data_IF_004125904928
#
_entry.id   IF_004125904928
#
_cell.length_a   1.000
_cell.length_b   1.000
_cell.length_c   1.000
_cell.angle_alpha   90.00
_cell.angle_beta   90.00
_cell.angle_gamma   90.00
#
_symmetry.space_group_name_H-M   'P 1'
#
loop_
_entity.id
_entity.type
_entity.pdbx_description
1 polymer ?
#
# COMPACT_ATOMS: atom_id res chain seq x y z
N UNK A 1 -12.34 19.72 3.66
CA UNK A 1 -11.13 19.75 3.37
C UNK A 1 -10.28 18.44 3.62
N UNK A 2 -10.56 18.62 5.32
CA UNK A 2 -9.66 17.49 5.85
C UNK A 2 -9.30 16.23 5.18
N UNK A 3 -10.63 15.64 5.41
CA UNK A 3 -10.98 13.98 4.99
C UNK A 3 -10.30 13.68 3.20
N UNK A 4 -10.27 14.67 2.65
CA UNK A 4 -9.28 14.95 0.71
C UNK A 4 -8.19 14.86 0.70
N UNK A 5 -7.43 15.26 1.93
CA UNK A 5 -5.78 14.86 1.95
C UNK A 5 -5.35 13.81 3.03
N UNK A 6 -6.58 12.76 3.85
CA UNK A 6 -6.28 12.18 4.83
C UNK A 6 -6.38 10.62 3.53
N UNK A 7 -7.06 10.86 2.73
CA UNK A 7 -7.55 9.86 1.62
C UNK A 7 -6.52 9.75 0.66
N UNK A 8 -5.54 10.76 0.25
CA UNK A 8 -4.36 11.29 -0.46
C UNK A 8 -3.16 10.63 0.40
N UNK A 9 -3.08 10.41 1.33
CA UNK A 9 -1.90 9.92 2.19
C UNK A 9 -2.27 8.58 2.28
N UNK A 10 -3.33 8.09 2.31
CA UNK A 10 -3.57 6.77 2.64
C UNK A 10 -2.94 5.81 1.04
N UNK A 11 -3.82 6.76 0.42
CA UNK A 11 -3.32 6.10 -1.30
C UNK A 11 -2.15 6.30 -1.32
N UNK A 12 -0.77 7.23 -1.10
CA UNK A 12 0.07 7.21 -1.24
C UNK A 12 0.96 6.02 -0.50
N UNK A 13 0.60 5.96 0.85
CA UNK A 13 1.12 4.96 1.50
C UNK A 13 0.83 3.51 0.99
N UNK A 14 -0.10 2.98 0.50
CA UNK A 14 -0.18 1.94 -0.44
C UNK A 14 0.43 1.57 -1.36
N UNK A 15 0.99 3.16 -2.04
CA UNK A 15 1.53 2.74 -3.56
C UNK A 15 3.22 2.89 -2.77
N UNK A 16 3.57 3.34 -2.02
CA UNK A 16 5.07 3.34 -1.24
C UNK A 16 5.13 1.56 -1.32
N UNK A 17 3.98 1.41 -0.13
CA UNK A 17 4.04 0.00 0.47
C UNK A 17 4.19 -1.40 -0.33
N UNK A 18 3.36 -1.38 -1.20
CA UNK A 18 3.36 -1.42 -2.65
C UNK A 18 4.50 -1.40 -3.55
N UNK A 19 5.18 -0.55 -3.84
CA UNK A 19 6.40 -0.32 -4.60
C UNK A 19 7.53 -0.57 -3.72
N UNK A 20 7.93 -0.59 -2.33
CA UNK A 20 8.74 -1.01 -1.90
C UNK A 20 8.66 -2.57 -1.84
N UNK A 21 7.38 -3.01 -1.62
CA UNK A 21 7.40 -5.33 -1.67
C UNK A 21 8.25 -5.33 -2.89
N UNK A 22 7.54 -4.89 -3.89
CA UNK A 22 8.42 -5.14 -5.06
C UNK A 22 9.64 -4.43 -5.25
N UNK A 23 10.44 -3.85 -4.58
CA UNK A 23 12.17 -3.57 -4.97
C UNK A 23 12.30 -2.55 -6.21
N UNK A 24 10.98 -1.79 -6.19
CA UNK A 24 10.92 -0.20 -7.00
C UNK A 24 11.71 0.82 -6.55
N UNK A 25 12.47 1.50 -7.42
CA UNK A 25 12.65 2.62 -7.63
C UNK A 25 10.96 3.52 -7.72
N UNK A 26 11.29 4.88 -7.22
CA UNK A 26 10.36 5.64 -7.35
C UNK A 26 10.22 6.38 -8.63
N UNK A 27 11.52 6.44 -9.72
CA UNK A 27 12.04 6.20 -10.68
C UNK A 27 11.11 5.61 -11.71
N UNK A 28 11.86 4.15 -11.31
CA UNK A 28 10.80 3.10 -12.38
C UNK A 28 9.64 2.71 -12.23
N UNK A 29 8.78 3.28 -11.19
CA UNK A 29 7.73 3.45 -11.15
C UNK A 29 7.28 4.31 -12.05
N UNK A 30 7.46 5.56 -12.01
CA UNK A 30 7.39 7.07 -12.69
C UNK A 30 7.65 6.22 -14.13
N UNK A 31 8.34 5.86 -14.88
CA UNK A 31 8.91 5.64 -16.22
C UNK A 31 7.95 4.37 -16.47
N UNK A 32 7.47 3.30 -15.80
CA UNK A 32 5.95 2.56 -16.41
C UNK A 32 5.09 2.95 -16.30
N UNK A 33 4.71 4.43 -15.57
CA UNK A 33 3.70 4.88 -15.70
C UNK A 33 3.51 5.96 -16.39
N UNK A 34 4.46 6.14 -17.06
CA UNK A 34 4.38 7.23 -18.16
C UNK A 34 4.66 8.53 -17.58
N UNK A 35 5.18 8.61 -16.20
CA UNK A 35 5.07 9.99 -15.73
C UNK A 35 7.01 10.34 -15.56
N UNK A 36 6.95 11.82 -14.69
CA UNK A 36 8.07 12.11 -14.34
C UNK A 36 8.13 11.60 -12.84
N UNK A 37 9.63 12.29 -12.64
CA UNK A 37 9.68 11.28 -11.18
C UNK A 37 9.61 11.99 -9.99
N UNK A 38 9.52 13.38 -10.05
CA UNK A 38 9.01 14.39 -8.94
C UNK A 38 7.43 13.96 -9.03
N UNK A 39 6.80 13.92 -10.37
CA UNK A 39 5.50 14.35 -9.89
C UNK A 39 4.99 12.52 -9.61
N UNK A 40 5.81 11.61 -9.79
CA UNK A 40 5.05 10.13 -8.95
C UNK A 40 5.76 10.71 -7.88
N UNK A 41 6.69 11.21 -7.05
CA UNK A 41 7.19 11.78 -5.53
C UNK A 41 6.41 12.42 -5.04
N UNK A 42 5.26 13.45 -5.86
CA UNK A 42 4.06 14.27 -4.91
C UNK A 42 3.15 13.27 -4.46
N UNK A 43 2.79 12.25 -6.07
CA UNK A 43 1.49 11.45 -5.64
C UNK A 43 1.22 10.33 -3.97
N UNK A 44 2.76 9.92 -4.89
CA UNK A 44 3.27 8.83 -3.57
C UNK A 44 3.46 9.44 -2.14
N UNK A 45 3.52 10.77 -2.21
CA UNK A 45 3.41 11.85 -0.66
C UNK A 45 2.60 12.35 -0.50
N UNK A 46 1.27 12.25 -0.97
CA UNK A 46 -0.27 12.07 -1.14
C UNK A 46 -0.34 14.05 -1.36
N UNK A 47 0.75 14.67 -1.62
CA UNK A 47 1.43 16.12 -1.13
C UNK A 47 0.25 16.87 -2.83
N UNK A 48 -0.22 16.20 -4.32
CA UNK A 48 -0.67 16.56 -5.03
C UNK A 48 -2.06 15.38 -5.52
N UNK A 49 -2.88 15.80 -5.47
CA UNK A 49 -4.16 15.26 -6.68
C UNK A 49 -3.74 15.08 -7.73
N UNK A 50 -4.27 13.43 -7.93
CA UNK A 50 -3.58 12.73 -9.20
C UNK A 50 -4.96 12.59 -9.86
N UNK A 51 -4.58 13.04 -11.18
CA UNK A 51 -5.86 12.87 -12.05
C UNK A 51 -6.23 11.28 -11.64
N UNK A 52 -7.65 10.78 -12.46
CA UNK A 52 -8.11 9.14 -12.25
C UNK A 52 -7.47 8.66 -13.22
N UNK A 53 -6.53 8.89 -14.20
CA UNK A 53 -6.39 8.05 -15.76
C UNK A 53 -4.86 7.86 -14.89
N UNK A 54 -4.06 9.10 -14.25
CA UNK A 54 -2.85 8.93 -13.68
C UNK A 54 -2.68 7.91 -12.58
N UNK A 55 -3.94 7.71 -11.67
CA UNK A 55 -4.11 6.88 -10.76
C UNK A 55 -3.97 5.49 -11.47
N UNK A 56 -4.85 5.46 -12.10
CA UNK A 56 -4.58 3.73 -13.06
C UNK A 56 -3.56 3.79 -13.75
N UNK A 57 -2.80 4.50 -14.63
CA UNK A 57 -1.48 4.39 -14.92
C UNK A 57 -0.22 3.18 -13.56
N UNK A 58 -0.45 4.60 -12.68
CA UNK A 58 0.28 4.21 -11.62
C UNK A 58 -0.08 2.35 -10.50
N UNK A 59 -1.30 2.49 -10.62
CA UNK A 59 -1.84 1.32 -10.11
C UNK A 59 -1.56 0.04 -10.75
N UNK A 60 -1.60 0.19 -12.55
CA UNK A 60 -1.15 -1.10 -13.12
C UNK A 60 0.09 -0.89 -13.07
N UNK A 61 1.05 -0.23 -12.86
CA UNK A 61 2.55 -0.06 -13.07
C UNK A 61 3.16 -0.98 -11.72
N UNK A 62 2.29 -0.74 -10.77
CA UNK A 62 2.73 -1.55 -9.46
C UNK A 62 1.97 -3.41 -9.60
N UNK A 63 1.11 -3.98 -10.50
CA UNK A 63 0.10 -4.68 -10.50
C UNK A 63 -0.95 -4.67 -9.88
N UNK A 64 -0.99 -3.13 -9.22
CA UNK A 64 -2.86 -3.11 -8.55
C UNK A 64 -3.93 -3.21 -9.66
N UNK A 65 -4.85 -2.91 -9.63
CA UNK A 65 -5.82 -2.28 -10.19
C UNK A 65 -6.60 -1.73 -9.40
N UNK A 66 -7.42 -0.12 -9.70
CA UNK A 66 -8.49 0.30 -9.40
C UNK A 66 -9.86 0.10 -9.32
N UNK A 67 -10.71 -0.51 -8.26
CA UNK A 67 -11.88 -1.05 -8.23
C UNK A 67 -13.12 0.00 -7.26
N UNK A 68 -13.99 0.41 -7.75
CA UNK A 68 -15.24 1.17 -6.56
C UNK A 68 -15.84 -0.64 -6.19
N UNK A 69 -16.37 0.01 -5.27
CA UNK A 69 -16.81 -0.49 -4.35
C UNK A 69 -17.73 0.11 -3.95
N UNK A 70 -18.81 -0.78 -3.37
CA UNK A 70 -19.92 -0.45 -2.67
C UNK A 70 -19.98 -0.18 -1.39
N UNK A 71 -20.05 0.85 -0.78
CA UNK A 71 -20.02 1.40 0.80
C UNK A 71 -20.28 0.55 1.82
N UNK A 72 -21.62 0.02 1.52
CA UNK A 72 -22.05 -1.11 2.39
C UNK A 72 -21.14 -2.68 2.10
N UNK A 73 -20.11 -2.95 1.42
CA UNK A 73 -19.79 -4.01 1.33
C UNK A 73 -17.97 -4.03 1.98
N UNK A 74 -17.81 -2.06 1.78
CA UNK A 74 -16.28 -1.78 2.04
C UNK A 74 -15.89 -3.06 3.41
N UNK A 75 -16.81 -3.26 4.29
CA UNK A 75 -16.20 -3.87 6.28
C UNK A 75 -15.78 -5.66 5.41
N UNK A 76 -16.88 -5.68 4.31
CA UNK A 76 -16.51 -7.02 4.01
C UNK A 76 -15.16 -7.45 3.34
N UNK A 77 -14.96 -6.70 2.50
CA UNK A 77 -13.70 -6.62 1.64
C UNK A 77 -12.60 -6.23 2.46
N UNK A 78 -12.64 -5.38 3.39
CA UNK A 78 -11.87 -4.94 4.24
C UNK A 78 -11.27 -6.90 4.90
N UNK A 79 -12.56 -7.30 5.89
CA UNK A 79 -12.36 -8.55 6.37
C UNK A 79 -11.49 -9.50 5.60
N UNK A 80 -11.80 -9.76 4.03
CA UNK A 80 -10.96 -10.52 3.15
C UNK A 80 -9.45 -10.02 2.92
N UNK A 81 -8.85 -8.77 3.17
CA UNK A 81 -7.66 -8.29 3.12
C UNK A 81 -6.57 -8.68 3.91
N UNK A 82 -7.07 -8.17 4.84
CA UNK A 82 -6.22 -8.58 6.08
C UNK A 82 -5.56 -9.69 6.42
N UNK A 83 -4.18 -9.53 6.22
CA UNK A 83 -3.31 -10.97 5.81
C UNK A 83 -3.69 -11.15 7.03
N UNK A 84 -4.17 -12.77 7.51
CA UNK A 84 -3.65 -13.41 8.79
C UNK A 84 -2.53 -13.38 9.28
N UNK A 85 -2.50 -12.64 10.10
CA UNK A 85 -1.38 -12.78 10.90
C UNK A 85 -1.27 -14.35 11.81
N UNK A 86 -0.81 -15.17 11.08
CA UNK A 86 -0.55 -16.42 11.30
C UNK A 86 0.34 -16.94 12.55
N UNK A 87 0.71 -15.95 12.98
CA UNK A 87 1.37 -15.53 14.15
C UNK A 87 0.57 -15.63 15.67
N UNK A 88 -0.50 -15.47 15.75
CA UNK A 88 -1.50 -15.86 16.70
C UNK A 88 -1.89 -16.83 16.40
N UNK A 89 -1.87 -18.04 15.73
CA UNK A 89 -2.36 -19.28 15.08
C UNK A 89 -1.54 -20.03 15.56
N UNK A 90 -0.35 -19.59 16.16
CA UNK A 90 0.78 -20.52 16.42
C UNK A 90 0.24 -21.35 17.26
N UNK A 91 0.28 -22.84 17.30
CA UNK A 91 0.70 -23.68 18.51
C UNK A 91 1.12 -23.16 19.71
N UNK A 92 0.72 -23.31 20.72
CA UNK A 92 1.30 -23.02 22.15
C UNK A 92 2.86 -23.41 22.08
N UNK A 93 3.10 -24.46 21.63
CA UNK A 93 4.25 -25.46 21.68
C UNK A 93 5.43 -24.78 21.52
N UNK A 94 5.33 -23.81 19.94
CA UNK A 94 6.42 -23.30 19.28
C UNK A 94 6.96 -22.55 20.38
N UNK A 95 8.30 -23.06 20.89
CA UNK A 95 8.95 -21.86 22.04
C UNK A 95 9.87 -21.26 21.11
N UNK A 96 9.30 -19.72 21.32
CA UNK A 96 10.38 -18.59 20.60
C UNK A 96 11.73 -19.08 21.73
N UNK A 97 12.91 -18.91 20.65
CA UNK A 97 13.82 -18.73 20.93
C UNK A 97 14.28 -17.43 20.99
N UNK A 98 13.86 -17.23 22.61
CA UNK A 98 15.23 -15.94 23.36
C UNK A 98 14.53 -15.91 24.85
N UNK A 99 15.07 -16.86 25.45
CA UNK A 99 14.81 -16.60 26.53
C UNK A 99 16.20 -17.17 27.57
N UNK A 100 17.51 -16.90 27.47
CA UNK A 100 18.24 -16.30 27.97
C UNK A 100 19.65 -16.33 27.39
N UNK A 101 19.94 -15.07 27.46
CA UNK A 101 21.23 -14.61 27.37
C UNK A 101 21.47 -13.60 28.40
N UNK A 102 22.02 -13.45 29.33
CA UNK A 102 22.97 -12.56 30.19
C UNK A 102 22.67 -13.38 31.79
N UNK A 103 23.16 -14.05 32.38
CA UNK A 103 23.59 -14.15 33.54
C UNK A 103 24.88 -15.15 33.55
#
# INVERSE_FOLDING_TARGET
>A
MEAASEALLEIGDLLKATRKGLGLTQEQVADMAGLSRPRYREIEAGSSAARTTTLINISRALGLELMLIPQAMVPAVDALLRPHDDYDDLPAFISHPDGNANA
#
